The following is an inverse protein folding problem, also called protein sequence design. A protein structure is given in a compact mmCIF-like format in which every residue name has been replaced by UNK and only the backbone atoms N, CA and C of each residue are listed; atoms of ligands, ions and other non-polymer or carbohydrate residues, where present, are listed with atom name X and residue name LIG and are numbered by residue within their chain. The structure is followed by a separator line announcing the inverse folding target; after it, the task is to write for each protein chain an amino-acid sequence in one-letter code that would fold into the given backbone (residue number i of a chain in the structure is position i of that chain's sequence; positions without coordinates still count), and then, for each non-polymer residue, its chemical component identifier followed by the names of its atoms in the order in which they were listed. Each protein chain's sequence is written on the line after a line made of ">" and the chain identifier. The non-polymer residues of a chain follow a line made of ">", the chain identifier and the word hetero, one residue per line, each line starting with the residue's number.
data_IF_591043490492
#
_entry.id   IF_591043490492
#
_cell.length_a   1.000
_cell.length_b   1.000
_cell.length_c   1.000
_cell.angle_alpha   90.00
_cell.angle_beta   90.00
_cell.angle_gamma   90.00
#
_symmetry.space_group_name_H-M   'P 1'
#
loop_
_entity.id
_entity.type
_entity.pdbx_description
1 polymer ?
#
# COMPACT_ATOMS: atom_id res chain seq x y z
N UNK A 1 1.15 1.31 -13.78
CA UNK A 1 1.39 -0.36 -13.27
C UNK A 1 1.55 0.08 -12.04
N UNK A 2 0.49 -0.18 -11.39
CA UNK A 2 0.50 0.58 -9.68
C UNK A 2 1.67 -0.89 -9.01
N UNK A 3 2.03 -0.28 -8.01
CA UNK A 3 2.21 -1.71 -6.81
C UNK A 3 2.99 -0.73 -5.57
N UNK A 4 3.17 -1.70 -4.55
CA UNK A 4 3.26 -1.49 -3.36
C UNK A 4 5.41 -1.86 -2.92
N UNK A 5 6.21 -1.01 -2.05
CA UNK A 5 7.44 -1.06 -2.05
C UNK A 5 8.15 -2.16 -0.86
N UNK A 6 8.80 -3.06 -1.12
CA UNK A 6 9.69 -4.00 -0.06
C UNK A 6 10.82 -3.80 -0.78
N UNK A 7 11.96 -3.09 -0.08
CA UNK A 7 13.35 -3.41 0.04
C UNK A 7 13.74 -4.36 0.41
N UNK A 8 13.77 -5.92 -0.53
CA UNK A 8 14.33 -7.23 -0.11
C UNK A 8 15.69 -7.12 0.18
N UNK A 9 16.55 -7.01 0.91
CA UNK A 9 18.48 -7.07 1.14
C UNK A 9 18.25 -8.72 1.50
N UNK A 10 18.90 -9.18 0.41
CA UNK A 10 19.67 -10.62 -0.19
C UNK A 10 21.02 -10.35 0.01
N UNK A 11 22.22 -10.17 1.37
CA UNK A 11 23.05 -9.97 1.34
C UNK A 11 23.36 -11.69 1.25
N UNK A 12 23.88 -11.59 -0.38
CA UNK A 12 25.28 -12.40 -0.86
C UNK A 12 26.06 -11.82 -1.24
N UNK A 13 27.43 -12.12 -1.23
CA UNK A 13 28.37 -11.61 -0.99
C UNK A 13 28.42 -10.89 -2.82
N UNK A 14 27.64 -9.70 -2.93
CA UNK A 14 27.47 -9.58 -4.30
C UNK A 14 25.88 -8.35 -4.14
N UNK A 15 26.06 -7.35 -5.27
CA UNK A 15 25.44 -6.38 -5.25
C UNK A 15 24.11 -6.38 -5.11
N UNK A 16 23.69 -5.40 -3.60
CA UNK A 16 21.98 -4.87 -3.03
C UNK A 16 21.03 -4.99 -4.56
N UNK A 17 19.94 -5.52 -4.10
CA UNK A 17 19.08 -5.71 -5.50
C UNK A 17 17.61 -4.89 -4.52
N UNK A 18 16.73 -3.80 -5.07
CA UNK A 18 15.54 -3.25 -5.26
C UNK A 18 14.53 -4.50 -5.64
N UNK A 19 13.61 -5.07 -5.14
CA UNK A 19 12.17 -5.69 -6.01
C UNK A 19 11.29 -5.30 -5.27
N UNK A 20 10.29 -5.15 -6.70
CA UNK A 20 9.10 -4.61 -5.59
C UNK A 20 7.92 -5.15 -6.70
N UNK A 21 6.51 -5.39 -5.89
CA UNK A 21 5.33 -6.05 -6.19
C UNK A 21 4.81 -5.21 -7.41
N UNK A 22 4.52 -5.83 -8.34
CA UNK A 22 3.68 -4.74 -9.36
C UNK A 22 2.76 -6.04 -10.13
N UNK A 23 1.87 -5.30 -10.90
CA UNK A 23 0.26 -5.67 -11.69
C UNK A 23 0.69 -5.09 -12.90
N UNK A 24 -0.30 -5.69 -14.05
CA UNK A 24 -0.43 -5.04 -15.03
C UNK A 24 -1.78 -5.07 -15.36
N UNK A 25 -2.43 -4.29 -16.12
CA UNK A 25 -4.01 -3.76 -15.92
C UNK A 25 -4.11 -4.40 -16.97
N UNK A 26 -5.76 -5.82 -16.68
CA UNK A 26 -7.07 -5.13 -15.98
C UNK A 26 -6.64 -6.09 -14.78
N UNK A 27 -5.67 -6.49 -14.06
CA UNK A 27 -5.17 -7.29 -13.33
C UNK A 27 -5.57 -8.06 -12.56
N UNK A 28 -5.62 -9.25 -13.70
CA UNK A 28 -6.79 -10.48 -13.71
C UNK A 28 -5.11 -11.82 -14.08
N UNK A 29 -4.52 -10.63 -14.51
CA UNK A 29 -2.90 -12.04 -14.54
C UNK A 29 -2.39 -12.21 -12.84
N UNK A 30 -2.15 -11.70 -12.22
CA UNK A 30 -1.67 -11.36 -11.08
C UNK A 30 -0.38 -11.29 -10.82
N UNK A 31 0.52 -11.55 -9.87
CA UNK A 31 1.61 -10.86 -9.19
C UNK A 31 2.54 -10.71 -9.88
N UNK A 32 3.56 -10.08 -10.37
CA UNK A 32 4.39 -9.83 -10.63
C UNK A 32 5.71 -9.36 -10.19
N UNK A 33 6.99 -8.66 -10.46
CA UNK A 33 8.23 -8.09 -10.15
C UNK A 33 8.74 -7.31 -11.17
N UNK A 34 9.11 -6.13 -10.45
CA UNK A 34 10.06 -5.10 -11.02
C UNK A 34 11.55 -5.75 -9.99
N UNK A 35 12.68 -5.19 -10.49
CA UNK A 35 14.26 -5.10 -10.04
C UNK A 35 14.70 -3.53 -10.26
N UNK A 36 15.73 -3.00 -9.07
CA UNK A 36 16.34 -2.11 -9.77
C UNK A 36 17.54 -2.79 -8.92
N UNK A 37 19.03 -2.37 -9.34
CA UNK A 37 20.18 -2.13 -8.64
C UNK A 37 20.65 -0.62 -8.01
N UNK A 38 19.76 0.01 -8.22
CA UNK A 38 20.27 1.79 -7.96
C UNK A 38 19.02 2.25 -7.15
N UNK A 39 17.65 1.66 -7.19
CA UNK A 39 16.51 2.34 -6.65
C UNK A 39 15.99 3.14 -7.69
N UNK A 40 16.37 3.64 -8.71
CA UNK A 40 15.89 4.47 -9.62
C UNK A 40 16.01 4.02 -11.14
N UNK A 41 16.42 2.91 -11.55
CA UNK A 41 16.09 2.14 -12.93
C UNK A 41 15.83 0.64 -12.99
N UNK A 42 14.48 0.75 -13.07
CA UNK A 42 13.98 -0.55 -12.92
C UNK A 42 13.83 -1.26 -14.06
N UNK A 43 14.15 -2.32 -14.24
CA UNK A 43 13.45 -3.34 -15.33
C UNK A 43 12.17 -4.34 -14.99
N UNK A 44 11.39 -5.48 -15.85
CA UNK A 44 10.90 -6.46 -15.16
C UNK A 44 11.72 -7.89 -14.29
N UNK A 45 10.91 -8.68 -13.72
CA UNK A 45 11.83 -9.57 -13.73
C UNK A 45 10.37 -10.71 -14.93
N UNK A 46 10.67 -11.41 -15.75
CA UNK A 46 10.15 -12.25 -16.12
C UNK A 46 8.91 -12.93 -15.34
N UNK A 47 7.70 -13.20 -16.10
CA UNK A 47 7.02 -14.13 -15.05
C UNK A 47 5.72 -13.01 -14.40
N UNK A 48 4.55 -14.73 -13.64
CA UNK A 48 3.56 -14.19 -12.93
C UNK A 48 3.99 -15.19 -11.76
N UNK A 49 4.06 -15.00 -10.49
CA UNK A 49 4.45 -15.40 -9.45
C UNK A 49 3.36 -16.15 -8.61
N UNK A 50 1.90 -15.07 -8.80
CA UNK A 50 0.94 -15.57 -7.83
C UNK A 50 -0.51 -15.18 -8.78
N UNK A 51 -1.33 -15.68 -9.35
CA UNK A 51 -2.65 -15.89 -10.07
C UNK A 51 -3.95 -15.66 -8.91
N UNK A 52 -5.03 -14.11 -8.75
CA UNK A 52 -5.61 -13.93 -8.07
C UNK A 52 -6.65 -15.26 -7.96
N UNK A 53 -7.14 -16.03 -6.96
CA UNK A 53 -8.04 -16.40 -6.58
C UNK A 53 -9.41 -16.39 -6.17
N UNK A 54 -9.02 -15.30 -4.57
CA UNK A 54 -10.27 -14.17 -3.77
C UNK A 54 -10.61 -13.30 -4.03
N UNK A 55 -12.05 -12.76 -3.72
CA UNK A 55 -12.83 -11.89 -3.64
C UNK A 55 -13.66 -11.99 -5.25
N UNK A 56 -14.73 -11.57 -4.61
CA UNK A 56 -15.76 -11.09 -6.29
C UNK A 56 -15.48 -11.28 -7.85
N UNK A 57 -14.25 -10.15 -7.90
CA UNK A 57 -13.60 -9.92 -8.78
C UNK A 57 -12.06 -11.06 -9.87
N UNK A 58 -12.07 -11.50 -8.51
CA UNK A 58 -10.37 -12.10 -8.42
C UNK A 58 -9.42 -11.52 -9.73
N UNK A 59 -9.21 -9.88 -8.84
CA UNK A 59 -8.00 -9.44 -9.29
C UNK A 59 -6.99 -8.89 -8.45
N UNK A 60 -5.78 -8.86 -9.11
CA UNK A 60 -4.49 -8.79 -7.86
C UNK A 60 -4.19 -6.70 -8.50
N UNK A 61 -4.45 -5.92 -7.62
CA UNK A 61 -4.20 -4.66 -7.40
C UNK A 61 -4.23 -4.23 -6.83
N UNK A 62 -2.85 -3.00 -6.50
CA UNK A 62 -1.49 -2.55 -5.89
C UNK A 62 -1.54 -3.68 -4.74
N UNK A 63 -0.47 -4.69 -5.17
CA UNK A 63 0.34 -5.71 -4.35
C UNK A 63 1.10 -5.16 -3.18
N UNK A 64 0.77 -5.11 -2.11
CA UNK A 64 2.14 -4.65 -1.10
C UNK A 64 2.28 -5.72 -0.37
N UNK A 65 4.20 -6.22 -0.66
CA UNK A 65 4.71 -7.23 0.51
C UNK A 65 4.88 -6.60 1.92
N UNK A 66 5.49 -7.36 2.63
CA UNK A 66 7.02 -7.14 3.68
C UNK A 66 7.80 -8.56 3.95
N UNK A 67 8.44 -8.43 4.59
CA UNK A 67 9.16 -9.42 5.31
C UNK A 67 9.36 -8.93 6.61
N UNK A 68 8.88 -10.51 7.40
CA UNK A 68 9.00 -10.64 8.98
C UNK A 68 10.25 -10.85 9.11
N UNK A 69 10.91 -10.68 10.71
CA UNK A 69 12.24 -11.04 11.14
C UNK A 69 12.30 -12.74 10.71
N UNK A 70 11.25 -13.56 10.73
CA UNK A 70 11.27 -15.07 10.76
C UNK A 70 11.64 -15.46 9.27
N UNK A 71 11.47 -14.54 8.88
CA UNK A 71 12.29 -14.33 7.29
C UNK A 71 10.81 -14.69 5.91
N UNK A 72 9.63 -14.74 6.86
CA UNK A 72 8.33 -15.02 5.39
C UNK A 72 8.16 -13.84 4.95
N UNK A 73 7.77 -13.57 3.39
CA UNK A 73 6.98 -12.93 2.89
C UNK A 73 5.52 -12.96 3.26
N UNK A 74 4.79 -11.70 3.39
CA UNK A 74 3.51 -11.90 3.76
C UNK A 74 3.15 -10.89 2.43
N UNK A 75 2.02 -11.40 1.51
CA UNK A 75 1.47 -10.47 0.59
C UNK A 75 -0.22 -9.70 0.53
N UNK A 76 -0.36 -8.96 0.86
CA UNK A 76 -1.96 -8.12 0.37
C UNK A 76 -2.19 -7.59 -0.67
N UNK A 77 -3.39 -7.32 -1.31
CA UNK A 77 -3.66 -6.73 -2.48
C UNK A 77 -5.20 -6.74 -2.85
N UNK A 78 -5.79 -5.80 -3.20
CA UNK A 78 -7.12 -5.26 -3.69
C UNK A 78 -7.63 -6.39 -4.35
N UNK A 79 -9.04 -7.44 -4.08
CA UNK A 79 -9.96 -8.57 -4.82
C UNK A 79 -10.65 -7.90 -5.47
N UNK A 80 -11.04 -6.47 -5.55
CA UNK A 80 -12.42 -6.19 -6.74
C UNK A 80 -12.86 -4.80 -6.22
N UNK A 81 -13.10 -3.94 -7.35
CA UNK A 81 -13.52 -2.57 -7.27
C UNK A 81 -14.32 -2.24 -6.74
N UNK A 82 -15.34 -3.18 -6.47
CA UNK A 82 -16.44 -2.77 -5.11
C UNK A 82 -17.03 -4.10 -4.52
N UNK A 83 -17.64 -3.74 -3.53
CA UNK A 83 -18.41 -5.01 -2.51
C UNK A 83 -17.32 -6.14 -2.23
N UNK A 84 -16.47 -6.32 -1.97
CA UNK A 84 -15.56 -6.75 -1.05
C UNK A 84 -15.43 -5.85 0.41
N UNK A 85 -15.25 -6.85 1.37
CA UNK A 85 -14.98 -6.37 2.66
C UNK A 85 -13.96 -6.35 3.07
N UNK A 86 -12.46 -6.40 2.10
CA UNK A 86 -11.51 -7.70 2.92
C UNK A 86 -10.69 -7.21 2.13
N UNK A 87 -9.64 -8.07 2.05
CA UNK A 87 -8.64 -7.86 1.01
C UNK A 87 -7.84 -9.44 0.96
N UNK A 88 -6.64 -9.46 -0.38
CA UNK A 88 -6.37 -11.11 -0.58
C UNK A 88 -5.29 -11.00 0.66
N UNK A 89 -4.74 -11.98 1.41
CA UNK A 89 -3.44 -12.96 1.42
C UNK A 89 -2.97 -13.93 1.49
N UNK A 90 -1.36 -13.73 1.09
CA UNK A 90 -0.61 -15.03 0.82
C UNK A 90 0.53 -14.68 1.31
N UNK A 91 1.23 -15.89 1.83
CA UNK A 91 2.64 -16.14 2.50
C UNK A 91 3.72 -16.61 1.71
N UNK A 92 4.91 -16.34 1.74
CA UNK A 92 5.52 -16.70 0.48
C UNK A 92 7.17 -16.96 1.53
N UNK A 93 7.98 -17.85 1.80
CA UNK A 93 9.45 -18.02 1.80
C UNK A 93 10.45 -17.78 1.09
N UNK A 94 10.30 -17.81 -0.13
CA UNK A 94 11.19 -17.55 -1.44
C UNK A 94 10.76 -16.83 -2.72
N UNK A 95 9.61 -15.67 -2.52
CA UNK A 95 8.59 -14.76 -3.02
C UNK A 95 8.48 -15.82 -4.83
N UNK A 96 8.89 -16.85 -4.50
CA UNK A 96 8.16 -17.94 -5.87
C UNK A 96 7.33 -19.07 -5.50
N UNK A 97 7.39 -19.55 -4.49
CA UNK A 97 5.96 -20.76 -3.82
C UNK A 97 5.15 -19.60 -3.22
N UNK A 98 3.86 -19.57 -3.14
CA UNK A 98 2.87 -18.62 -2.18
C UNK A 98 2.01 -19.48 -1.80
N UNK A 99 1.60 -19.67 -0.47
CA UNK A 99 0.56 -20.62 0.25
C UNK A 99 -0.33 -20.20 -0.85
N UNK A 100 -1.52 -21.08 0.02
CA UNK A 100 -3.07 -20.96 -0.42
C UNK A 100 -3.08 -19.50 -0.18
N UNK A 101 -4.70 -18.67 -1.36
CA UNK A 101 -4.82 -17.59 -0.80
C UNK A 101 -6.01 -17.68 -0.07
N UNK A 102 -5.97 -16.34 0.95
CA UNK A 102 -7.07 -15.93 1.92
C UNK A 102 -7.80 -14.76 1.67
N UNK A 103 -9.14 -14.63 1.90
CA UNK A 103 -9.68 -13.77 1.92
C UNK A 103 -9.74 -13.39 3.35
N UNK A 104 -9.02 -11.65 3.60
CA UNK A 104 -9.08 -11.27 5.21
C UNK A 104 -10.21 -10.30 5.29
N UNK A 105 -11.28 -10.15 5.79
CA UNK A 105 -12.28 -9.65 6.28
C UNK A 105 -12.06 -8.53 6.76
N UNK A 106 -12.15 -7.11 6.96
CA UNK A 106 -11.86 -6.13 8.19
C UNK A 106 -12.94 -5.07 8.01
N UNK A 107 -14.05 -5.23 7.90
CA UNK A 107 -14.50 -4.31 7.23
C UNK A 107 -16.11 -4.66 7.46
N UNK A 108 -16.52 -4.70 8.96
CA UNK A 108 -18.20 -5.25 9.28
C UNK A 108 -19.21 -4.34 9.14
N UNK A 109 -18.75 -3.19 8.57
CA UNK A 109 -19.64 -2.18 8.06
C UNK A 109 -20.41 -2.41 6.63
N UNK A 110 -22.27 -3.16 6.68
CA UNK A 110 -22.29 -3.44 5.09
C UNK A 110 -22.73 -2.05 4.10
N UNK A 111 -22.73 -1.12 4.27
CA UNK A 111 -22.78 -0.15 3.60
C UNK A 111 -21.41 0.70 2.94
N UNK A 112 -20.01 -0.40 3.27
CA UNK A 112 -19.10 -0.23 3.04
C UNK A 112 -18.57 -0.63 1.88
N UNK A 113 -18.52 0.55 0.69
CA UNK A 113 -18.15 0.44 -1.09
C UNK A 113 -16.86 -0.83 -1.33
N UNK A 114 -16.08 -0.39 -0.37
CA UNK A 114 -14.78 -1.18 -1.28
C UNK A 114 -13.72 -1.49 0.26
N UNK A 115 -12.50 -2.03 0.06
CA UNK A 115 -11.35 -1.99 0.62
C UNK A 115 -10.00 -2.01 -0.89
N UNK A 116 -9.13 -0.86 -0.71
CA UNK A 116 -8.47 -0.79 -1.87
C UNK A 116 -6.94 -0.61 -1.21
N UNK A 117 -6.04 -0.58 -2.09
CA UNK A 117 -4.84 -0.62 -1.85
C UNK A 117 -4.27 -0.99 -0.33
N UNK A 118 -4.38 -2.17 -0.10
CA UNK A 118 -4.05 -2.29 1.39
C UNK A 118 -2.20 -2.35 1.31
N UNK A 119 -2.03 -1.81 2.23
CA UNK A 119 -0.32 -1.50 2.61
C UNK A 119 0.34 -1.89 3.30
N UNK A 120 0.88 -3.09 3.53
CA UNK A 120 1.77 -3.84 4.79
C UNK A 120 3.07 -2.45 5.45
N UNK A 121 3.39 -2.33 6.74
CA UNK A 121 3.79 -2.05 7.71
C UNK A 121 3.93 -2.99 8.36
N UNK A 122 5.39 -3.25 8.91
CA UNK A 122 5.89 -4.04 10.30
C UNK A 122 6.37 -2.79 11.14
N UNK A 123 6.23 -3.27 12.29
CA UNK A 123 6.52 -2.30 13.13
C UNK A 123 7.51 -3.22 14.29
N UNK A 124 8.67 -2.89 14.06
CA UNK A 124 9.92 -3.59 15.18
C UNK A 124 9.63 -3.56 16.51
N UNK A 125 9.13 -2.54 16.72
CA UNK A 125 9.20 -2.16 18.19
C UNK A 125 7.73 -3.19 18.73
N UNK A 126 6.36 -2.97 18.09
CA UNK A 126 5.34 -3.79 18.74
C UNK A 126 5.69 -4.81 18.23
N UNK A 127 6.66 -5.71 17.03
CA UNK A 127 6.53 -6.96 16.40
C UNK A 127 5.18 -7.42 15.97
N UNK A 128 4.78 -5.99 15.20
CA UNK A 128 3.31 -6.34 14.35
C UNK A 128 3.47 -6.24 13.08
N UNK A 129 2.62 -6.50 12.09
CA UNK A 129 2.15 -5.76 10.97
C UNK A 129 0.89 -5.48 11.20
N UNK A 130 1.03 -3.40 10.77
CA UNK A 130 -0.34 -2.70 10.78
C UNK A 130 -0.53 -3.04 8.98
N UNK A 131 -1.85 -3.17 8.83
CA UNK A 131 -2.46 -3.12 7.60
C UNK A 131 -3.52 -1.76 7.23
N UNK A 132 -2.64 -1.21 6.16
CA UNK A 132 -3.23 0.39 6.06
C UNK A 132 -4.27 0.21 4.55
N UNK A 133 -5.44 0.57 4.34
CA UNK A 133 -6.29 0.53 3.66
C UNK A 133 -7.05 1.86 2.96
N UNK A 134 -7.91 1.96 1.97
CA UNK A 134 -9.04 3.30 2.09
C UNK A 134 -10.11 2.58 1.53
N UNK A 135 -11.04 2.46 2.06
CA UNK A 135 -12.52 2.42 2.23
C UNK A 135 -13.53 3.68 2.21
N UNK A 136 -14.74 3.60 1.24
CA UNK A 136 -15.56 4.41 1.39
C UNK A 136 -16.72 3.59 2.12
N UNK A 137 -17.30 4.71 3.09
CA UNK A 137 -18.74 4.04 3.89
C UNK A 137 -19.76 5.57 3.73
N UNK A 138 -20.57 5.13 2.54
CA UNK A 138 -21.64 6.50 2.54
C UNK A 138 -22.02 7.06 3.79
N UNK A 139 -21.87 8.72 3.88
CA UNK A 139 -22.98 9.31 4.68
C UNK A 139 -21.67 9.31 5.93
N UNK A 140 -20.79 8.20 6.06
CA UNK A 140 -20.10 8.40 7.66
C UNK A 140 -19.29 10.06 7.34
N UNK A 141 -18.75 10.45 6.60
CA UNK A 141 -17.71 11.56 6.56
C UNK A 141 -18.76 12.76 5.72
N UNK A 142 -17.95 14.33 5.95
CA UNK A 142 -18.13 15.58 4.71
C UNK A 142 -17.87 14.74 3.28
N UNK A 143 -18.85 14.55 2.40
CA UNK A 143 -18.92 14.67 0.68
C UNK A 143 -17.82 15.31 0.45
N UNK A 144 -17.69 16.99 0.60
CA UNK A 144 -17.49 18.17 -0.08
C UNK A 144 -18.10 18.30 -1.51
N UNK A 145 -16.98 17.32 -1.91
CA UNK A 145 -17.38 17.83 -3.55
C UNK A 145 -17.09 16.50 -4.64
N UNK A 146 -16.91 15.49 -3.19
CA UNK A 146 -16.85 13.92 -4.07
C UNK A 146 -18.47 13.30 -4.25
N UNK A 147 -18.20 11.90 -4.41
CA UNK A 147 -19.78 11.27 -5.07
C UNK A 147 -19.51 10.51 -3.59
N UNK A 148 -20.93 10.21 -3.29
CA UNK A 148 -21.11 9.36 -2.06
C UNK A 148 -20.41 8.01 -1.68
N UNK A 149 -20.26 7.24 -2.80
CA UNK A 149 -19.40 6.08 -2.91
C UNK A 149 -18.32 6.53 -3.76
N UNK A 150 -17.35 7.11 -3.15
CA UNK A 150 -16.10 7.76 -3.89
C UNK A 150 -15.58 8.62 -2.65
N UNK A 151 -16.17 9.17 -1.78
CA UNK A 151 -15.36 9.44 -0.70
C UNK A 151 -14.82 8.82 0.43
N UNK A 152 -13.29 8.34 0.61
CA UNK A 152 -12.66 6.70 0.93
C UNK A 152 -12.20 7.78 2.64
N UNK A 153 -11.55 7.36 3.10
CA UNK A 153 -10.67 7.19 4.48
C UNK A 153 -10.02 6.14 4.21
N UNK A 154 -8.70 6.85 5.09
CA UNK A 154 -7.57 5.09 5.79
C UNK A 154 -8.04 4.37 6.74
N UNK A 155 -7.80 3.45 7.19
CA UNK A 155 -8.43 2.78 8.10
C UNK A 155 -7.05 1.66 8.37
N UNK A 156 -6.78 0.87 9.51
CA UNK A 156 -5.83 0.18 9.59
C UNK A 156 -6.87 -0.94 10.87
N UNK A 157 -5.83 -1.88 10.56
CA UNK A 157 -5.63 -3.32 11.83
C UNK A 157 -4.18 -3.41 11.90
N UNK A 158 -4.26 -4.27 12.72
CA UNK A 158 -2.82 -4.91 13.01
C UNK A 158 -2.86 -6.64 13.44
N UNK A 159 -1.60 -7.48 13.55
CA UNK A 159 -1.87 -8.80 13.33
C UNK A 159 -0.72 -8.97 13.97
N UNK A 160 -0.27 -10.52 14.86
CA UNK A 160 1.17 -10.14 14.44
C UNK A 160 1.44 -12.00 14.33
N UNK A 161 0.64 -12.39 13.94
CA UNK A 161 0.72 -13.81 13.02
C UNK A 161 -0.53 -14.05 11.65
N UNK A 162 -1.37 -13.43 11.11
CA UNK A 162 -2.37 -12.93 9.94
C UNK A 162 -3.34 -13.85 9.99
N UNK A 163 -3.54 -14.14 11.59
CA UNK A 163 -4.81 -15.14 11.64
C UNK A 163 -5.63 -14.35 12.14
N UNK A 164 -5.08 -13.77 13.62
CA UNK A 164 -6.00 -12.62 14.09
C UNK A 164 -5.68 -11.30 13.97
N UNK A 165 -6.82 -10.72 14.03
CA UNK A 165 -6.37 -9.13 13.29
C UNK A 165 -7.53 -8.46 14.32
N UNK A 166 -6.27 -7.49 14.90
CA UNK A 166 -7.22 -6.06 15.81
C UNK A 166 -8.62 -5.57 14.40
N UNK A 167 -9.88 -4.94 15.60
CA UNK A 167 -10.81 -4.44 14.72
C UNK A 167 -10.38 -3.56 14.11
N UNK A 168 -10.97 -2.73 12.36
CA UNK A 168 -10.64 -2.21 12.01
C UNK A 168 -10.82 -0.70 12.67
N UNK A 169 -9.80 0.37 12.45
CA UNK A 169 -9.69 1.74 13.23
C UNK A 169 -9.53 2.55 12.10
N UNK A 170 -10.70 3.42 12.39
CA UNK A 170 -9.54 5.29 11.58
C UNK A 170 -8.32 5.26 11.85
N UNK A 171 -7.72 5.32 10.39
CA UNK A 171 -6.03 5.96 10.77
C UNK A 171 -6.09 7.48 10.51
N UNK A 172 -6.76 8.02 9.49
CA UNK A 172 -6.50 9.34 9.27
C UNK A 172 -7.91 9.98 8.64
N UNK A 173 -8.43 10.73 8.91
CA UNK A 173 -9.77 11.91 8.27
C UNK A 173 -9.25 13.09 8.01
N UNK A 174 -8.65 13.65 6.92
CA UNK A 174 -8.10 15.22 6.84
C UNK A 174 -9.36 16.14 6.42
N UNK A 175 -10.27 15.84 6.44
CA UNK A 175 -11.23 16.49 6.01
C UNK A 175 -12.10 16.33 4.08
N UNK A 176 -11.19 15.21 3.89
CA UNK A 176 -11.56 15.61 3.00
C UNK A 176 -11.28 13.23 1.71
N UNK A 177 -11.09 13.62 0.65
CA UNK A 177 -10.97 12.06 0.20
C UNK A 177 -9.64 11.91 0.14
N UNK A 178 -9.61 10.05 0.59
CA UNK A 178 -7.82 10.00 0.64
C UNK A 178 -7.82 8.69 0.39
N UNK A 179 -6.90 8.15 -0.46
CA UNK A 179 -6.46 7.07 -0.99
C UNK A 179 -5.09 6.59 -0.95
N UNK A 180 -4.55 4.93 -1.01
CA UNK A 180 -3.25 5.09 -1.44
C UNK A 180 -2.08 5.59 -0.51
N UNK A 181 -1.94 4.76 0.73
CA UNK A 181 -0.62 4.88 1.43
C UNK A 181 0.09 4.45 1.86
N UNK A 182 1.53 4.73 1.68
CA UNK A 182 2.59 4.01 2.62
C UNK A 182 3.28 5.02 3.76
N UNK A 183 3.95 3.96 4.83
CA UNK A 183 4.10 4.35 5.82
C UNK A 183 5.96 3.97 6.44
N UNK A 184 6.63 5.27 6.48
CA UNK A 184 7.87 4.76 6.95
C UNK A 184 8.22 5.09 8.49
N UNK A 185 9.12 4.24 8.92
CA UNK A 185 9.58 5.08 10.63
C UNK A 185 11.01 5.23 9.74
N UNK A 186 11.37 6.74 10.32
CA UNK A 186 12.38 7.51 10.22
C UNK A 186 13.22 7.26 11.46
N UNK A 187 12.57 7.32 12.58
CA UNK A 187 13.51 6.96 13.83
C UNK A 187 12.46 6.42 14.87
N UNK A 188 13.14 6.85 15.99
CA UNK A 188 12.24 6.75 17.47
C UNK A 188 11.17 7.73 17.22
N UNK A 189 9.73 7.36 17.35
CA UNK A 189 8.71 8.10 17.63
C UNK A 189 9.01 9.26 16.32
N UNK A 190 8.96 9.07 14.79
CA UNK A 190 9.19 9.72 14.08
C UNK A 190 8.88 8.51 13.07
N UNK A 191 7.31 8.84 12.45
CA UNK A 191 6.73 7.96 11.25
C UNK A 191 6.03 9.73 10.30
N UNK A 192 6.34 8.49 8.93
CA UNK A 192 6.04 9.64 8.11
C UNK A 192 4.97 8.51 7.20
N UNK A 193 4.15 9.26 7.15
CA UNK A 193 3.03 9.02 5.91
C UNK A 193 3.29 9.50 4.74
N UNK A 194 3.30 8.55 3.28
CA UNK A 194 3.04 9.25 1.87
C UNK A 194 1.56 8.63 1.72
N UNK A 195 0.92 9.83 1.33
CA UNK A 195 -0.95 9.54 0.68
C UNK A 195 -1.26 10.52 -0.28
N UNK A 196 -2.43 9.60 -0.97
CA UNK A 196 -2.91 10.55 -1.94
C UNK A 196 -4.22 11.09 -1.65
N UNK A 197 -4.21 12.40 -1.55
CA UNK A 197 -4.87 13.43 -1.65
C UNK A 197 -5.76 12.91 -3.00
N UNK A 198 -7.25 12.33 -2.74
CA UNK A 198 -7.85 11.75 -4.16
C UNK A 198 -9.29 13.04 -4.16
N UNK A 199 -8.94 13.87 -3.75
CA UNK A 199 -10.02 14.82 -4.21
C UNK A 199 -10.14 15.19 -5.61
N UNK A 200 -11.42 15.29 -6.17
CA UNK A 200 -11.28 15.09 -7.95
C UNK A 200 -10.72 16.31 -8.64
N UNK A 201 -10.05 17.63 -7.87
CA UNK A 201 -9.54 18.73 -8.17
C UNK A 201 -8.27 18.69 -7.90
N UNK A 202 -7.44 17.39 -6.87
CA UNK A 202 -6.31 17.61 -6.37
C UNK A 202 -5.53 16.24 -6.86
N UNK A 203 -5.83 14.92 -7.26
CA UNK A 203 -5.17 13.84 -7.32
C UNK A 203 -3.92 13.91 -7.32
N UNK A 204 -3.25 14.23 -6.32
CA UNK A 204 -1.88 14.56 -5.63
C UNK A 204 -1.42 14.01 -4.84
N UNK A 205 -0.25 13.82 -4.37
CA UNK A 205 0.68 12.95 -3.22
C UNK A 205 1.37 14.19 -2.15
N UNK A 206 0.44 13.85 -0.83
CA UNK A 206 1.09 15.00 0.24
C UNK A 206 1.87 13.96 1.44
N UNK A 207 2.33 14.38 2.16
CA UNK A 207 3.15 13.85 3.23
C UNK A 207 2.21 14.34 4.88
N UNK A 208 2.20 13.24 5.35
CA UNK A 208 1.55 13.30 7.15
C UNK A 208 2.61 12.83 8.00
N UNK A 209 2.76 13.55 9.19
CA UNK A 209 3.81 13.41 10.21
C UNK A 209 2.80 12.56 11.50
N UNK A 210 3.91 11.57 11.61
CA UNK A 210 3.35 11.26 13.45
C UNK A 210 4.60 10.86 14.16
N UNK A 211 4.40 10.71 16.03
CA UNK A 211 5.14 10.14 16.82
C UNK A 211 4.55 8.77 17.15
N UNK A 212 3.89 8.13 16.51
CA UNK A 212 2.81 6.97 16.53
C UNK A 212 2.45 6.11 15.21
N UNK A 213 3.32 4.89 14.75
CA UNK A 213 1.91 4.90 13.75
C UNK A 213 0.59 4.93 13.25
N UNK A 214 0.07 4.42 14.71
CA UNK A 214 -1.18 4.72 14.86
C UNK A 214 -2.07 6.31 14.84
N UNK A 215 -1.34 6.90 14.80
CA UNK A 215 -1.06 8.64 14.84
C UNK A 215 -1.18 9.08 16.72
N UNK A 216 -1.88 10.11 16.96
CA UNK A 216 -2.64 10.87 15.35
C UNK A 216 -1.45 11.35 14.61
N UNK A 217 -2.09 11.51 13.94
CA UNK A 217 -1.33 11.92 12.38
C UNK A 217 -1.45 13.14 11.90
N UNK A 218 -0.52 14.11 11.71
CA UNK A 218 -0.56 15.95 11.18
C UNK A 218 -1.65 15.76 10.07
N UNK A 219 -2.28 16.87 9.69
CA UNK A 219 -3.00 17.71 8.11
C UNK A 219 -1.64 16.82 7.06
N UNK A 220 -2.10 16.48 6.17
CA UNK A 220 -1.29 16.33 4.83
C UNK A 220 -0.45 17.38 4.91
N UNK A 221 0.29 17.72 3.92
CA UNK A 221 1.44 18.81 3.53
C UNK A 221 0.48 19.56 2.23
N UNK A 222 1.09 20.22 1.48
CA UNK A 222 0.96 21.06 -0.05
C UNK A 222 1.62 20.12 -0.36
N UNK A 223 0.79 19.37 -1.90
CA UNK A 223 1.41 18.05 -2.84
C UNK A 223 2.73 18.54 -3.29
N UNK A 224 3.42 17.56 -3.25
CA UNK A 224 4.92 17.10 -3.80
C UNK A 224 4.82 16.82 -5.31
N UNK A 225 3.80 16.68 -5.68
CA UNK A 225 3.36 16.04 -7.43
C UNK A 225 2.40 16.88 -8.29
N UNK A 226 2.52 17.03 -9.40
CA UNK A 226 1.19 17.30 -10.29
C UNK A 226 0.06 16.67 -9.71
N UNK A 227 -0.90 16.92 -10.31
CA UNK A 227 -2.25 15.96 -10.12
C UNK A 227 -2.28 15.14 -10.87
N UNK A 228 -3.15 13.91 -10.94
CA UNK A 228 -3.07 13.11 -11.94
C UNK A 228 -1.88 12.24 -11.38
N UNK A 229 -1.51 11.72 -9.87
CA UNK A 229 -0.51 11.13 -9.80
C UNK A 229 -1.09 10.25 -8.38
N UNK A 230 -0.57 8.77 -8.61
CA UNK A 230 -1.41 7.79 -7.21
C UNK A 230 -0.43 6.47 -7.22
N UNK A 231 -1.01 5.91 -6.01
CA UNK A 231 0.04 4.71 -5.68
C UNK A 231 1.51 5.26 -5.06
N UNK A 232 1.53 5.96 -3.78
CA UNK A 232 2.74 6.48 -3.47
C UNK A 232 4.02 4.89 -2.88
N UNK A 233 4.96 4.92 -2.76
CA UNK A 233 5.79 3.60 -2.24
C UNK A 233 7.30 4.23 -1.73
N UNK A 234 7.71 3.61 -0.92
CA UNK A 234 8.75 4.09 -0.36
C UNK A 234 10.29 2.99 -0.04
N UNK A 235 11.49 3.87 -0.61
CA UNK A 235 12.30 3.01 -0.32
C UNK A 235 13.24 4.01 0.48
N UNK A 236 14.38 3.12 1.04
CA UNK A 236 15.33 3.91 1.54
C UNK A 236 16.94 3.38 0.17
N UNK A 237 17.53 4.13 0.04
CA UNK A 237 18.43 4.23 -1.21
C UNK A 237 19.54 4.92 -0.22
N UNK A 238 20.30 4.04 -0.24
CA UNK A 238 21.72 4.96 0.62
C UNK A 238 21.33 5.69 1.91
N UNK A 239 21.33 6.96 1.99
CA UNK A 239 21.14 7.73 3.24
C UNK A 239 19.74 8.39 2.63
N UNK A 240 19.29 8.21 1.60
CA UNK A 240 18.16 8.64 0.94
C UNK A 240 16.97 7.81 1.08
N UNK A 241 15.30 8.76 1.12
CA UNK A 241 14.10 8.16 0.35
C UNK A 241 13.90 8.21 -0.78
N UNK A 242 13.63 7.56 -1.22
CA UNK A 242 12.77 7.53 -2.85
C UNK A 242 11.39 7.28 -2.55
N UNK A 243 10.61 8.53 -3.06
CA UNK A 243 9.09 7.85 -3.06
C UNK A 243 8.51 7.78 -4.36
N UNK A 244 8.28 6.84 -5.13
CA UNK A 244 7.49 6.47 -6.29
C UNK A 244 6.26 6.68 -6.42
N UNK A 245 5.59 7.08 -7.85
CA UNK A 245 4.43 7.00 -8.08
C UNK A 245 4.02 6.85 -9.31
N UNK A 246 2.87 6.62 -9.29
CA UNK A 246 2.43 6.36 -10.80
C UNK A 246 1.82 7.67 -11.31
N UNK A 247 2.02 8.17 -12.51
CA UNK A 247 1.69 9.13 -13.06
C UNK A 247 0.86 9.27 -14.15
N UNK A 248 -0.52 8.62 -13.80
CA UNK A 248 -1.40 8.13 -14.87
C UNK A 248 -2.02 9.26 -15.62
N UNK A 249 -1.69 10.26 -15.59
CA UNK A 249 -1.86 11.17 -16.15
C UNK A 249 -1.23 11.69 -17.78
N UNK A 250 0.25 11.32 -16.83
CA UNK A 250 1.53 11.25 -18.23
C UNK A 250 1.76 10.00 -18.29
N UNK A 251 0.94 8.96 -18.04
CA UNK A 251 1.50 7.82 -18.39
C UNK A 251 2.42 7.11 -18.36
N UNK A 252 3.50 7.38 -17.24
CA UNK A 252 4.48 7.08 -16.68
C UNK A 252 5.03 7.15 -15.54
N UNK A 253 5.90 6.89 -14.77
CA UNK A 253 6.85 7.00 -13.45
C UNK A 253 7.02 7.88 -12.51
N UNK A 254 6.63 8.39 -11.77
CA UNK A 254 7.71 9.48 -10.87
C UNK A 254 8.67 9.10 -9.95
N UNK A 255 9.77 9.67 -9.34
CA UNK A 255 10.26 9.08 -7.89
C UNK A 255 10.73 10.29 -7.72
N UNK A 256 10.36 10.76 -6.00
CA UNK A 256 11.05 12.45 -5.42
C UNK A 256 11.84 11.49 -4.19
N UNK A 257 12.92 12.14 -4.71
CA UNK A 257 14.69 11.80 -3.64
C UNK A 257 14.08 12.89 -2.43
N UNK A 258 14.41 12.38 -1.18
CA UNK A 258 14.10 13.36 -0.43
C UNK A 258 15.15 12.29 1.25
N UNK A 259 14.92 13.32 2.55
CA UNK A 259 15.96 12.59 3.65
C UNK A 259 15.07 12.45 4.81
#
# INVERSE_FOLDING_TARGET
>A
MIGAFVALMLSSCGSNYYVYSSFHEPATDGLRYIYSKDGLHWDSIPGVWLKPKVGKQKVMRDPSIVRTPDGIYHLVWTTSWRGDKGFGYAESKDLIHWSEERMIHVMDDPTTVNVWAPELFYDEDRKECMIIWASCIPGKFARGIEDEKNNHRLYYTTTKDFKSFSPAKLLIDPGYSVIDATLVKKGWNDYVMVVKDNTRKMRNIKISFAHDPHGPWSLPSEPFTEPLTEGPATAKVGNDYIIYYDRYGSKDFGAQKTR
#
